data_IF_242173025345
#
_entry.id   IF_242173025345
#
_cell.length_a   1.000
_cell.length_b   1.000
_cell.length_c   1.000
_cell.angle_alpha   90.00
_cell.angle_beta   90.00
_cell.angle_gamma   90.00
#
_symmetry.space_group_name_H-M   'P 1'
#
loop_
_entity.id
_entity.type
_entity.pdbx_description
1 polymer ?
#
# COMPACT_ATOMS: atom_id res chain seq x y z
N UNK A 1 -12.30 20.98 4.12
CA UNK A 1 -13.27 21.54 4.87
C UNK A 1 -14.25 20.36 5.36
N UNK A 2 -15.22 19.85 4.37
CA UNK A 2 -16.17 18.73 4.77
C UNK A 2 -15.38 17.87 4.89
N UNK A 3 -14.66 17.08 4.02
CA UNK A 3 -13.73 15.45 4.60
C UNK A 3 -13.21 15.83 6.03
N UNK A 4 -12.71 16.94 6.16
CA UNK A 4 -11.53 17.91 7.13
C UNK A 4 -12.17 17.09 8.37
N UNK A 5 -13.36 17.70 8.81
CA UNK A 5 -14.46 17.77 10.05
C UNK A 5 -14.70 16.15 10.27
N UNK A 6 -14.94 15.35 8.60
CA UNK A 6 -15.23 13.90 8.87
C UNK A 6 -14.19 13.45 9.57
N UNK A 7 -12.56 13.82 8.63
CA UNK A 7 -11.26 12.77 9.06
C UNK A 7 -11.38 13.40 10.34
N UNK A 8 -11.37 13.98 11.14
CA UNK A 8 -10.91 14.52 12.10
C UNK A 8 -12.38 13.40 12.97
N UNK A 9 -13.10 13.49 13.00
CA UNK A 9 -14.72 12.24 13.94
C UNK A 9 -14.26 10.80 13.35
N UNK A 10 -13.74 10.45 12.11
CA UNK A 10 -13.68 9.46 11.91
C UNK A 10 -12.10 8.73 12.40
N UNK A 11 -10.85 9.44 12.30
CA UNK A 11 -9.73 9.03 12.64
C UNK A 11 -9.63 9.76 14.37
N UNK A 12 -10.33 10.03 15.06
CA UNK A 12 -10.73 10.04 16.59
C UNK A 12 -11.78 9.01 17.05
N UNK A 13 -12.47 8.61 15.73
CA UNK A 13 -13.19 7.25 16.02
C UNK A 13 -13.18 6.15 16.54
N UNK A 14 -14.24 4.88 16.62
CA UNK A 14 -14.01 3.20 16.79
C UNK A 14 -13.69 3.14 15.67
N UNK A 15 -12.69 2.37 14.91
CA UNK A 15 -12.25 1.93 13.99
C UNK A 15 -12.38 0.35 13.80
N UNK A 16 -12.71 -0.44 13.25
CA UNK A 16 -13.19 -2.27 13.20
C UNK A 16 -12.15 -2.52 12.64
N UNK A 17 -11.49 -2.08 11.63
CA UNK A 17 -10.64 -3.39 10.97
C UNK A 17 -8.83 -2.08 11.42
N UNK A 18 -7.64 -2.95 11.41
CA UNK A 18 -6.22 -3.10 11.82
C UNK A 18 -5.77 -2.22 10.48
N UNK A 19 -6.06 -2.48 9.28
CA UNK A 19 -5.58 -2.21 7.89
C UNK A 19 -6.23 -2.34 7.01
N UNK A 20 -5.75 -1.30 5.78
CA UNK A 20 -6.39 -1.73 4.72
C UNK A 20 -5.62 -1.80 3.66
N UNK A 21 -5.43 -2.93 2.52
CA UNK A 21 -4.88 -3.12 1.68
C UNK A 21 -5.05 -3.38 0.59
N UNK A 22 -5.29 -2.44 -0.63
CA UNK A 22 -5.87 -2.72 -2.00
C UNK A 22 -4.64 -3.38 -3.14
N UNK A 23 -4.69 -4.72 -3.47
CA UNK A 23 -3.79 -5.34 -4.30
C UNK A 23 -4.32 -5.21 -5.56
N UNK A 24 -3.78 -4.94 -6.51
CA UNK A 24 -4.16 -5.56 -7.88
C UNK A 24 -3.71 -7.24 -8.15
N UNK A 25 -3.24 -6.90 -9.35
CA UNK A 25 -3.02 -8.47 -9.98
C UNK A 25 -2.33 -9.07 -9.15
N UNK A 26 -2.37 -10.15 -8.28
CA UNK A 26 -1.25 -11.47 -7.65
C UNK A 26 0.51 -11.63 -8.54
N UNK A 27 1.04 -11.04 -7.71
CA UNK A 27 2.47 -11.47 -7.97
C UNK A 27 3.40 -12.21 -6.30
N UNK A 28 4.41 -12.84 -6.67
CA UNK A 28 4.96 -13.65 -5.69
C UNK A 28 5.20 -12.90 -4.58
N UNK A 29 5.51 -11.52 -4.46
CA UNK A 29 5.69 -10.55 -3.15
C UNK A 29 4.39 -10.42 -2.59
N UNK A 30 3.08 -10.10 -3.49
CA UNK A 30 2.13 -9.86 -2.64
C UNK A 30 1.53 -10.85 -1.86
N UNK A 31 1.81 -12.04 -3.03
CA UNK A 31 1.21 -13.44 -2.29
C UNK A 31 1.84 -13.82 -1.15
N UNK A 32 3.21 -13.62 -1.26
CA UNK A 32 4.06 -14.10 0.26
C UNK A 32 3.75 -13.18 1.14
N UNK A 33 3.47 -11.75 1.21
CA UNK A 33 2.94 -11.23 2.27
C UNK A 33 1.53 -11.70 2.83
N UNK A 34 0.43 -11.47 1.76
CA UNK A 34 -0.88 -12.19 2.11
C UNK A 34 -1.14 -13.30 3.03
N UNK A 35 -0.38 -14.17 2.28
CA UNK A 35 -0.10 -15.74 3.16
C UNK A 35 0.97 -15.52 4.29
N UNK A 36 1.83 -14.96 4.33
CA UNK A 36 1.98 -14.23 5.79
C UNK A 36 1.15 -13.88 7.01
N UNK A 37 0.24 -12.90 6.03
CA UNK A 37 -0.52 -12.32 7.43
C UNK A 37 -1.87 -13.37 7.72
N UNK A 38 -1.72 -14.15 6.40
CA UNK A 38 -2.90 -15.33 6.97
C UNK A 38 -2.43 -16.23 8.00
N UNK A 39 -1.22 -16.69 7.78
CA UNK A 39 -0.20 -17.17 9.00
C UNK A 39 -0.23 -17.27 10.14
N UNK A 40 -0.08 -15.51 10.34
CA UNK A 40 -0.45 -14.54 11.70
C UNK A 40 -1.63 -14.49 11.77
N UNK A 41 -2.84 -14.90 11.20
CA UNK A 41 -3.99 -14.39 11.81
C UNK A 41 -4.12 -13.06 11.86
N UNK A 42 -3.52 -12.28 10.49
CA UNK A 42 -3.60 -10.99 10.58
C UNK A 42 -4.88 -10.69 9.63
N UNK A 43 -4.98 -11.38 8.36
CA UNK A 43 -5.83 -11.28 7.40
C UNK A 43 -7.11 -10.86 7.34
N UNK A 44 -7.83 -11.63 8.55
CA UNK A 44 -8.94 -11.21 9.07
C UNK A 44 -9.25 -9.61 9.40
N UNK A 45 -8.33 -9.01 9.89
CA UNK A 45 -7.88 -7.96 10.68
C UNK A 45 -8.16 -6.82 9.97
N UNK A 46 -8.02 -6.95 8.39
CA UNK A 46 -7.94 -5.92 7.66
C UNK A 46 -8.97 -6.46 6.35
N UNK A 47 -9.32 -5.29 5.76
CA UNK A 47 -9.66 -5.25 4.53
C UNK A 47 -8.63 -5.39 3.24
N UNK A 48 -8.25 -6.52 2.76
CA UNK A 48 -7.39 -7.03 1.54
C UNK A 48 -8.06 -7.76 0.70
N UNK A 49 -7.77 -6.87 -0.30
CA UNK A 49 -7.95 -6.95 -2.12
C UNK A 49 -6.66 -8.41 -2.51
N UNK A 50 -6.90 -8.87 -3.29
CA UNK A 50 -5.96 -9.71 -4.19
C UNK A 50 -6.22 -10.12 -5.71
N UNK A 51 -6.34 -9.52 -6.83
CA UNK A 51 -6.73 -9.81 -7.92
C UNK A 51 -6.09 -10.98 -8.82
N UNK A 52 -6.75 -12.04 -9.36
CA UNK A 52 -6.43 -12.47 -10.34
C UNK A 52 -5.47 -11.87 -11.48
N UNK A 53 -4.46 -12.74 -12.20
CA UNK A 53 -4.30 -12.17 -13.45
C UNK A 53 -5.28 -11.88 -14.47
N UNK A 54 -5.06 -10.56 -15.26
CA UNK A 54 -5.44 -10.51 -16.33
C UNK A 54 -5.63 -10.86 -17.91
N UNK A 55 -7.12 -11.26 -18.41
CA UNK A 55 -7.32 -11.95 -19.50
C UNK A 55 -5.77 -11.61 -21.00
N UNK A 56 -5.54 -12.41 -21.17
CA UNK A 56 -4.70 -12.54 -22.78
C UNK A 56 -3.02 -12.57 -22.27
N UNK A 57 -2.92 -13.48 -21.02
CA UNK A 57 -1.33 -14.19 -20.95
C UNK A 57 -1.42 -15.50 -21.38
N UNK A 58 -0.59 -15.95 -22.15
CA UNK A 58 -0.44 -16.87 -23.00
C UNK A 58 -0.33 -18.37 -22.26
N UNK A 59 0.16 -18.25 -20.97
CA UNK A 59 0.86 -19.17 -19.79
C UNK A 59 -0.85 -19.69 -19.48
N UNK A 60 -0.83 -20.77 -19.10
CA UNK A 60 -1.98 -21.45 -18.40
C UNK A 60 -2.75 -21.43 -16.78
N UNK A 61 -3.39 -22.07 -16.56
CA UNK A 61 -3.55 -21.71 -15.26
C UNK A 61 -2.80 -22.18 -13.98
N UNK A 62 -2.34 -23.66 -14.58
CA UNK A 62 -1.21 -24.68 -13.73
C UNK A 62 -0.11 -23.78 -14.24
N UNK A 63 0.70 -23.29 -15.33
CA UNK A 63 2.07 -22.53 -15.31
C UNK A 63 1.82 -21.29 -14.78
N UNK A 64 0.83 -20.41 -14.60
CA UNK A 64 0.52 -19.26 -14.10
C UNK A 64 0.93 -19.97 -12.03
N UNK A 65 0.43 -20.57 -11.87
CA UNK A 65 -0.13 -21.23 -10.37
C UNK A 65 1.54 -21.72 -9.91
N UNK A 66 1.90 -22.39 -10.97
CA UNK A 66 3.51 -22.81 -10.50
C UNK A 66 4.60 -21.36 -10.20
N UNK A 67 4.66 -20.48 -11.55
CA UNK A 67 5.51 -19.33 -11.26
C UNK A 67 4.82 -18.64 -9.87
N UNK A 68 3.62 -18.22 -9.64
CA UNK A 68 3.81 -17.83 -8.39
C UNK A 68 4.35 -18.25 -7.28
N UNK A 69 4.16 -19.81 -7.08
CA UNK A 69 4.46 -20.60 -6.52
C UNK A 69 5.95 -21.34 -5.79
N UNK A 70 6.61 -20.97 -7.33
CA UNK A 70 8.03 -20.76 -7.25
C UNK A 70 8.50 -19.32 -6.84
N UNK A 71 8.10 -18.15 -7.29
CA UNK A 71 8.11 -17.42 -6.64
C UNK A 71 8.24 -16.89 -5.46
N UNK A 72 7.49 -17.13 -4.67
CA UNK A 72 6.69 -17.42 -3.07
C UNK A 72 8.03 -18.30 -2.30
N UNK A 73 8.47 -19.58 -2.83
CA UNK A 73 10.01 -20.07 -2.59
C UNK A 73 11.23 -19.94 -2.52
N UNK A 74 11.06 -18.40 -3.13
CA UNK A 74 12.47 -17.97 -3.46
C UNK A 74 12.47 -16.75 -2.26
N UNK A 75 11.52 -16.82 -1.51
CA UNK A 75 11.45 -15.58 -0.49
C UNK A 75 12.25 -16.17 0.82
N UNK A 76 12.16 -15.24 1.51
CA UNK A 76 12.75 -15.80 2.81
C UNK A 76 11.64 -16.49 3.92
N UNK A 77 11.37 -17.41 4.60
CA UNK A 77 10.78 -17.99 4.95
C UNK A 77 9.99 -18.90 3.96
N UNK A 78 9.45 -18.54 2.97
CA UNK A 78 8.58 -18.90 1.26
C UNK A 78 8.66 -20.22 1.61
N UNK A 79 8.83 -21.45 1.97
CA UNK A 79 8.60 -22.74 2.86
C UNK A 79 7.25 -22.66 3.38
N UNK A 80 7.58 -22.07 4.93
CA UNK A 80 6.80 -21.57 6.05
C UNK A 80 5.29 -20.97 5.25
N UNK A 81 5.51 -20.31 4.31
CA UNK A 81 3.61 -19.38 4.44
C UNK A 81 3.32 -20.58 2.72
N UNK A 82 4.01 -21.73 2.52
CA UNK A 82 3.91 -21.99 0.93
C UNK A 82 2.40 -22.73 1.07
N UNK A 83 2.15 -23.36 1.97
CA UNK A 83 0.74 -23.73 1.84
C UNK A 83 -0.32 -22.83 1.64
N UNK A 84 -0.18 -21.55 2.81
CA UNK A 84 -1.65 -20.45 2.54
C UNK A 84 -0.89 -20.01 1.16
N UNK A 85 -0.38 -19.84 0.71
CA UNK A 85 0.16 -19.56 -0.39
C UNK A 85 -1.05 -20.17 -1.67
N UNK A 86 -0.62 -21.07 -1.44
CA UNK A 86 -1.38 -22.45 -2.76
C UNK A 86 -2.78 -22.15 -2.01
N UNK A 87 -3.15 -21.90 -0.88
CA UNK A 87 -4.57 -21.94 -0.89
C UNK A 87 -5.23 -20.60 -1.43
N UNK A 88 -4.55 -19.93 -1.32
CA UNK A 88 -4.86 -18.68 -1.29
C UNK A 88 -5.58 -18.51 -2.91
N UNK A 89 -4.05 -18.89 -3.82
CA UNK A 89 -4.71 -19.08 -5.33
C UNK A 89 -5.69 -19.66 -5.49
N UNK A 90 -6.17 -20.62 -4.59
CA UNK A 90 -7.87 -20.90 -4.74
C UNK A 90 -8.77 -20.33 -4.69
N UNK A 91 -8.53 -19.51 -3.77
CA UNK A 91 -9.77 -18.07 -3.54
C UNK A 91 -9.25 -16.84 -4.13
N UNK A 92 -8.70 -16.87 -5.47
CA UNK A 92 -8.74 -15.99 -6.02
C UNK A 92 -9.75 -15.61 -7.09
N UNK A 93 -10.68 -14.53 -7.41
CA UNK A 93 -10.11 -12.95 -6.88
C UNK A 93 -10.75 -12.75 -5.42
N UNK A 94 -9.32 -12.32 -4.81
CA UNK A 94 -10.41 -11.70 -3.47
C UNK A 94 -10.80 -10.44 -3.57
N UNK A 95 -12.15 -10.08 -3.81
CA UNK A 95 -12.49 -8.91 -4.24
C UNK A 95 -13.34 -8.22 -2.48
N UNK A 96 -12.82 -7.21 -2.49
CA UNK A 96 -13.38 -6.22 -1.50
C UNK A 96 -15.15 -6.19 -2.06
N UNK A 97 -16.16 -5.96 -1.53
CA UNK A 97 -17.53 -5.62 -2.15
C UNK A 97 -17.37 -4.16 -2.11
N UNK A 98 -17.23 -3.68 -3.30
CA UNK A 98 -17.60 -2.18 -3.78
C UNK A 98 -17.94 -2.08 -4.31
N UNK A 99 -19.50 -1.67 -4.59
CA UNK A 99 -20.53 -1.27 -5.05
C UNK A 99 -19.74 -0.77 -6.68
N UNK A 100 -20.44 -1.35 -7.32
CA UNK A 100 -19.64 -0.74 -8.82
C UNK A 100 -19.35 0.49 -9.23
N UNK A 101 -18.57 1.28 -9.41
CA UNK A 101 -18.35 2.65 -9.88
C UNK A 101 -18.44 2.51 -11.26
N UNK A 102 -19.48 2.55 -12.31
CA UNK A 102 -19.74 3.00 -13.55
C UNK A 102 -18.70 3.79 -14.29
N UNK A 103 -17.56 3.30 -14.95
CA UNK A 103 -16.47 3.69 -15.90
C UNK A 103 -16.67 5.22 -15.92
N UNK A 104 -14.76 5.42 -15.06
CA UNK A 104 -14.46 6.71 -15.07
C UNK A 104 -13.05 6.64 -15.68
N UNK A 105 -12.98 8.39 -16.27
CA UNK A 105 -12.10 8.72 -16.92
C UNK A 105 -10.47 8.73 -15.18
N UNK A 106 -9.25 9.20 -16.19
CA UNK A 106 -7.88 8.71 -15.75
C UNK A 106 -8.05 9.56 -14.00
N UNK A 107 -8.44 11.04 -13.98
CA UNK A 107 -8.71 11.29 -12.73
C UNK A 107 -9.81 10.69 -11.90
N UNK A 108 -11.06 10.04 -12.37
CA UNK A 108 -12.11 9.70 -11.44
C UNK A 108 -11.21 7.95 -11.08
N UNK A 109 -10.19 7.48 -12.11
CA UNK A 109 -9.98 6.44 -11.39
C UNK A 109 -9.05 6.02 -9.86
N UNK A 110 -8.05 7.52 -9.91
CA UNK A 110 -7.43 8.20 -8.99
C UNK A 110 -8.12 8.51 -7.68
N UNK A 111 -9.56 8.85 -8.18
CA UNK A 111 -9.62 9.37 -7.08
C UNK A 111 -11.62 8.60 -6.57
N UNK A 112 -11.51 7.58 -7.24
CA UNK A 112 -12.94 7.12 -6.72
C UNK A 112 -12.33 5.35 -6.33
N UNK A 113 -11.16 5.21 -6.87
CA UNK A 113 -11.07 3.70 -6.84
C UNK A 113 -10.94 3.27 -5.33
N UNK A 114 -11.62 2.60 -4.64
CA UNK A 114 -11.88 2.28 -3.86
C UNK A 114 -12.84 2.96 -2.63
N UNK A 115 -13.87 2.29 -1.82
CA UNK A 115 -14.40 3.17 -0.75
C UNK A 115 -13.92 4.22 0.42
N UNK A 116 -14.12 4.91 0.69
CA UNK A 116 -13.74 5.98 1.46
C UNK A 116 -13.68 5.03 3.09
N UNK A 117 -14.86 5.07 2.82
CA UNK A 117 -15.02 4.35 4.10
C UNK A 117 -14.56 3.26 4.72
N UNK A 118 -13.56 2.56 3.79
CA UNK A 118 -12.58 1.81 4.32
C UNK A 118 -11.38 2.34 4.99
N UNK A 119 -10.67 3.19 4.47
CA UNK A 119 -9.96 4.35 4.70
C UNK A 119 -9.99 4.58 6.25
N UNK A 120 -11.22 5.13 6.44
CA UNK A 120 -12.11 5.69 7.60
C UNK A 120 -12.51 4.74 8.70
N UNK A 121 -12.80 3.23 8.36
CA UNK A 121 -12.78 2.36 9.28
C UNK A 121 -11.33 1.48 9.41
N UNK A 122 -10.66 2.18 8.99
CA UNK A 122 -8.67 1.00 8.98
C UNK A 122 -8.23 2.15 10.26
N UNK A 123 -7.34 1.39 10.83
CA UNK A 123 -6.00 2.53 11.50
C UNK A 123 -5.41 2.67 10.61
N UNK A 124 -5.12 2.17 9.78
CA UNK A 124 -3.22 2.19 8.85
C UNK A 124 -4.58 1.35 7.09
N UNK A 125 -2.62 2.16 6.83
CA UNK A 125 -2.92 0.99 5.06
C UNK A 125 -1.67 0.15 5.27
N UNK A 126 -1.46 -0.85 4.73
CA UNK A 126 -0.69 -1.64 4.07
C UNK A 126 -0.68 -1.37 2.33
N UNK A 127 0.57 -0.56 2.01
CA UNK A 127 0.87 -0.81 1.16
C UNK A 127 1.77 -1.46 -0.01
N UNK A 128 1.69 -2.14 -0.87
CA UNK A 128 2.41 -3.23 -1.27
C UNK A 128 2.26 -3.30 -3.00
N UNK A 129 3.42 -2.35 -3.47
CA UNK A 129 3.82 -1.86 -4.88
C UNK A 129 4.34 -2.79 -5.65
N UNK A 130 3.78 -2.97 -6.74
CA UNK A 130 3.84 -3.44 -7.89
C UNK A 130 5.40 -4.15 -7.99
N UNK A 131 6.25 -3.40 -7.93
CA UNK A 131 7.94 -3.95 -7.88
C UNK A 131 8.82 -3.83 -6.43
N UNK A 132 9.46 -4.34 -6.11
CA UNK A 132 10.16 -4.44 -5.12
C UNK A 132 12.00 -4.33 -5.03
N UNK A 133 12.10 -4.99 -6.50
CA UNK A 133 13.93 -4.38 -6.70
C UNK A 133 13.64 -4.31 -8.33
N UNK A 134 13.06 -3.07 -8.74
CA UNK A 134 12.88 -2.39 -10.47
C UNK A 134 14.00 -0.81 -9.43
N UNK A 135 15.65 -1.04 -10.38
CA UNK A 135 16.04 0.01 -10.22
C UNK A 135 15.96 1.27 -10.95
N UNK A 136 15.09 1.12 -12.31
CA UNK A 136 14.43 1.96 -13.17
C UNK A 136 13.38 1.97 -12.70
N UNK A 137 12.72 2.01 -11.49
CA UNK A 137 11.14 2.27 -11.23
C UNK A 137 11.43 2.56 -9.80
N UNK A 138 11.92 4.45 -9.70
CA UNK A 138 11.93 4.58 -8.63
C UNK A 138 10.74 5.67 -8.58
N UNK A 139 9.24 6.10 -8.80
CA UNK A 139 8.28 6.90 -8.63
C UNK A 139 7.12 6.47 -7.52
N UNK A 140 6.60 7.49 -7.15
CA UNK A 140 5.17 7.91 -6.59
C UNK A 140 4.37 6.90 -7.69
N UNK A 141 3.37 5.73 -6.78
CA UNK A 141 2.46 5.29 -8.00
C UNK A 141 1.27 5.87 -7.10
N UNK A 142 -0.37 5.57 -7.34
CA UNK A 142 -1.30 5.67 -7.60
C UNK A 142 -1.76 5.27 -6.31
N UNK A 143 -0.93 3.52 -5.90
CA UNK A 143 -1.50 3.15 -4.43
C UNK A 143 -1.29 3.60 -3.53
N UNK A 144 0.37 4.76 -3.16
CA UNK A 144 0.43 5.42 -2.39
C UNK A 144 -0.22 6.47 -1.87
N UNK A 145 -0.37 7.01 -3.06
CA UNK A 145 -1.44 8.36 -3.22
C UNK A 145 -2.49 8.22 -2.30
N UNK A 146 -3.25 7.11 -2.69
CA UNK A 146 -4.41 6.80 -1.79
C UNK A 146 -4.71 6.94 -0.46
N UNK A 147 -4.05 6.18 0.01
CA UNK A 147 -3.90 7.02 1.58
C UNK A 147 -3.74 8.14 2.31
N UNK A 148 -2.57 8.63 1.97
CA UNK A 148 -2.28 9.89 1.69
C UNK A 148 -3.83 10.73 1.36
N UNK A 149 -4.32 10.72 0.48
CA UNK A 149 -5.54 11.37 0.24
C UNK A 149 -6.63 11.43 0.70
N UNK A 150 -6.41 10.22 1.47
CA UNK A 150 -8.00 9.77 2.86
C UNK A 150 -7.41 9.96 4.19
N UNK A 151 -6.18 10.69 4.59
CA UNK A 151 -5.85 11.21 5.80
C UNK A 151 -5.41 9.66 6.49
N UNK A 152 -4.79 8.50 5.64
CA UNK A 152 -4.43 6.98 6.49
C UNK A 152 -3.16 7.11 6.40
N UNK A 153 -2.97 6.68 7.38
CA UNK A 153 -1.28 6.32 8.03
C UNK A 153 -1.11 5.58 7.10
N UNK A 154 0.19 5.05 6.43
CA UNK A 154 0.64 4.22 6.10
C UNK A 154 2.01 3.54 6.32
N UNK A 155 1.69 1.62 5.77
CA UNK A 155 2.81 1.48 5.72
C UNK A 155 3.26 1.04 4.15
N UNK A 156 4.73 1.43 3.53
CA UNK A 156 5.03 1.63 2.11
C UNK A 156 6.15 0.10 2.22
N UNK A 157 5.36 -0.92 1.18
CA UNK A 157 6.36 -2.14 0.92
C UNK A 157 6.22 -1.99 -0.51
N UNK A 158 7.55 -0.97 -0.83
CA UNK A 158 8.02 -0.68 -2.11
C UNK A 158 9.41 -1.09 -2.68
N UNK A 159 9.75 -0.02 -3.55
CA UNK A 159 11.17 -0.34 -4.05
C UNK A 159 12.29 0.41 -3.40
N UNK A 160 13.44 0.17 -3.17
CA UNK A 160 14.55 0.66 -1.82
C UNK A 160 14.78 1.87 -2.62
N UNK A 161 14.52 3.33 -1.78
CA UNK A 161 14.28 4.36 -2.51
C UNK A 161 13.10 4.86 -2.33
N UNK A 162 11.82 4.05 -2.57
CA UNK A 162 10.66 4.86 -2.73
C UNK A 162 10.80 5.81 -1.48
N UNK A 163 10.73 5.16 -0.25
CA UNK A 163 10.60 6.70 1.22
C UNK A 163 11.24 7.67 0.74
N UNK A 164 12.27 7.62 0.43
CA UNK A 164 13.53 9.01 0.42
C UNK A 164 12.82 9.77 -1.13
N UNK A 165 12.03 8.95 -2.32
CA UNK A 165 11.48 9.58 -2.89
C UNK A 165 10.09 10.18 -2.75
N UNK A 166 9.23 9.74 -1.86
CA UNK A 166 7.91 10.20 -0.89
C UNK A 166 8.62 11.88 -0.24
N UNK A 167 10.00 11.99 0.32
CA UNK A 167 10.23 13.20 1.05
C UNK A 167 10.79 14.21 0.22
N UNK A 168 11.74 13.21 -0.78
CA UNK A 168 11.89 14.45 -1.96
C UNK A 168 10.49 15.19 -2.51
N UNK A 169 9.58 14.82 -2.28
CA UNK A 169 8.48 15.33 -2.97
C UNK A 169 7.86 16.40 -1.70
N UNK A 170 8.00 16.32 -0.89
CA UNK A 170 7.66 16.62 0.69
C UNK A 170 6.30 16.20 1.13
N UNK A 171 6.27 15.23 1.04
CA UNK A 171 5.57 14.23 1.75
C UNK A 171 6.28 13.61 3.31
N UNK A 172 5.76 13.57 4.52
CA UNK A 172 6.31 12.92 6.16
C UNK A 172 5.29 11.90 5.33
N UNK A 173 6.19 10.91 6.52
CA UNK A 173 6.27 9.53 6.95
C UNK A 173 6.18 9.44 8.53
N UNK A 174 5.77 7.99 8.61
CA UNK A 174 4.93 7.74 9.84
C UNK A 174 6.07 7.99 11.58
N UNK A 175 7.47 7.60 11.31
CA UNK A 175 8.74 7.51 11.95
C UNK A 175 8.47 8.47 13.28
N UNK A 176 8.60 7.76 14.32
CA UNK A 176 9.29 6.71 15.14
C UNK A 176 7.65 5.54 15.14
N UNK A 177 6.62 6.33 15.44
CA UNK A 177 5.34 5.57 15.70
C UNK A 177 5.45 4.71 15.04
N UNK A 178 5.19 4.51 13.82
CA UNK A 178 4.90 3.47 12.87
C UNK A 178 6.01 3.55 12.05
N UNK A 179 7.06 1.93 12.35
CA UNK A 179 8.34 1.91 11.82
C UNK A 179 8.06 1.73 9.95
N UNK A 180 8.61 2.69 9.33
CA UNK A 180 8.60 2.35 7.41
C UNK A 180 9.81 1.41 7.10
N UNK A 181 10.28 0.25 6.78
CA UNK A 181 11.67 -0.22 6.42
C UNK A 181 11.65 0.15 5.32
N UNK A 182 12.84 0.55 5.27
CA UNK A 182 13.73 0.92 4.37
C UNK A 182 15.08 0.43 3.78
N UNK A 183 15.40 0.07 2.67
CA UNK A 183 16.77 -0.26 2.30
C UNK A 183 16.43 -1.27 0.71
N UNK A 184 18.07 -2.07 -0.10
CA UNK A 184 18.49 -2.45 -0.77
C UNK A 184 17.73 -4.06 -0.59
N UNK A 185 17.95 -4.15 1.06
CA UNK A 185 17.46 -6.16 1.15
C UNK A 185 15.97 -6.23 0.72
N UNK A 186 15.26 -6.11 0.27
CA UNK A 186 13.96 -6.78 -0.10
C UNK A 186 13.47 -7.82 0.99
N UNK A 187 14.52 -8.45 0.87
CA UNK A 187 14.08 -9.87 2.39
C UNK A 187 14.02 -9.07 3.71
N UNK A 188 14.92 -8.20 3.88
CA UNK A 188 14.93 -7.72 5.53
C UNK A 188 13.83 -6.69 5.49
N UNK A 189 13.68 -5.69 4.31
CA UNK A 189 12.31 -4.89 4.41
C UNK A 189 11.61 -6.00 4.63
N UNK A 190 10.99 -6.62 3.66
CA UNK A 190 9.88 -7.31 3.99
C UNK A 190 9.39 -8.22 5.33
N UNK A 191 10.82 -8.92 5.99
CA UNK A 191 10.43 -9.50 7.61
C UNK A 191 9.93 -8.11 8.24
N UNK A 192 10.93 -6.73 8.27
CA UNK A 192 10.30 -5.58 8.72
C UNK A 192 8.93 -5.25 8.96
N UNK A 193 8.74 -4.69 7.86
CA UNK A 193 6.86 -4.67 7.18
C UNK A 193 6.07 -5.66 8.46
N UNK A 194 6.51 -7.26 8.03
CA UNK A 194 5.50 -8.30 8.94
C UNK A 194 5.81 -8.22 10.34
N UNK A 195 6.89 -7.57 10.80
CA UNK A 195 7.19 -7.44 12.01
C UNK A 195 6.39 -6.34 12.92
N UNK A 196 6.59 -5.11 11.91
CA UNK A 196 5.61 -4.11 12.14
C UNK A 196 4.41 -4.26 12.25
N UNK A 197 3.71 -4.74 11.30
CA UNK A 197 2.27 -5.35 11.45
C UNK A 197 1.86 -5.94 12.45
N UNK A 198 2.82 -7.09 13.35
CA UNK A 198 3.09 -7.77 14.02
C UNK A 198 2.49 -6.87 15.23
N UNK A 199 3.42 -5.91 15.70
CA UNK A 199 3.48 -5.57 16.13
C UNK A 199 2.16 -4.39 16.86
N UNK A 200 1.79 -3.85 15.56
CA UNK A 200 0.73 -3.45 15.48
C UNK A 200 -0.47 -3.76 15.91
N UNK A 201 -0.50 -4.76 15.22
CA UNK A 201 -1.87 -5.81 15.90
C UNK A 201 -2.16 -6.33 17.15
N UNK A 202 -0.88 -6.41 18.25
CA UNK A 202 -1.10 -6.11 19.21
C UNK A 202 -1.18 -4.90 20.25
N UNK A 203 -1.22 -3.85 19.60
CA UNK A 203 -2.20 -2.73 20.11
C UNK A 203 -3.57 -2.92 20.28
N UNK A 204 -4.08 -2.46 21.81
CA UNK A 204 -5.30 -2.86 21.76
C UNK A 204 -6.04 -1.45 21.28
N UNK A 205 -7.18 -1.17 21.44
CA UNK A 205 -8.04 -0.53 20.56
C UNK A 205 -7.74 0.70 21.38
N UNK A 206 -7.13 1.48 22.42
CA UNK A 206 -7.33 2.28 23.08
C UNK A 206 -5.44 3.02 22.51
N UNK A 207 -4.88 2.10 22.89
CA UNK A 207 -3.51 2.57 21.96
C UNK A 207 -3.63 2.75 20.59
N UNK A 208 -4.32 2.18 19.66
CA UNK A 208 -4.84 2.06 18.34
C UNK A 208 -4.79 3.76 18.24
N UNK A 209 -5.82 4.40 19.06
CA UNK A 209 -6.77 5.43 18.65
C UNK A 209 -5.36 6.65 19.33
N UNK A 210 -5.08 6.13 20.64
CA UNK A 210 -3.66 7.14 20.57
C UNK A 210 -2.48 7.45 19.51
N UNK A 211 -2.07 6.09 18.72
CA UNK A 211 -1.80 6.31 17.87
C UNK A 211 -1.88 6.89 16.25
N UNK A 212 -3.42 6.47 16.61
CA UNK A 212 -3.90 7.64 15.01
C UNK A 212 -4.13 9.06 15.21
N UNK A 213 -4.23 9.45 16.74
CA UNK A 213 -3.93 11.33 17.50
C UNK A 213 -2.61 11.43 16.93
N UNK A 214 -1.72 10.87 17.12
CA UNK A 214 -0.42 10.90 16.93
C UNK A 214 0.41 11.12 16.22
N UNK A 215 -0.18 10.68 15.10
CA UNK A 215 -0.13 10.30 13.34
C UNK A 215 -0.89 11.62 12.71
N UNK A 216 -1.84 12.34 13.53
CA UNK A 216 -2.64 12.96 12.36
C UNK A 216 -2.51 14.29 11.85
N UNK A 217 -1.59 15.04 12.35
CA UNK A 217 -0.92 16.32 12.08
C UNK A 217 -0.27 15.95 10.67
N UNK A 218 0.62 14.76 10.65
CA UNK A 218 1.45 14.41 9.66
C UNK A 218 0.42 13.78 7.98
N UNK A 219 -0.93 13.07 8.81
CA UNK A 219 -1.90 12.60 7.48
C UNK A 219 -2.55 14.06 7.06
N UNK A 220 -2.35 14.94 7.59
CA UNK A 220 -2.81 16.30 7.34
C UNK A 220 -2.14 16.70 6.31
N UNK A 221 -0.94 17.04 7.08
CA UNK A 221 -0.19 17.44 6.09
C UNK A 221 0.34 17.41 4.67
N UNK A 222 0.25 15.53 4.63
CA UNK A 222 0.34 14.63 3.48
C UNK A 222 -0.64 15.00 2.37
N UNK A 223 -1.99 14.82 3.20
CA UNK A 223 -3.43 15.06 2.18
C UNK A 223 -3.64 16.19 1.53
N UNK A 224 -3.06 17.70 2.54
CA UNK A 224 -2.73 18.83 1.86
C UNK A 224 -1.68 19.29 0.87
N UNK A 225 -0.56 18.70 1.23
CA UNK A 225 0.40 19.14 0.44
C UNK A 225 0.26 17.99 -0.89
N UNK A 226 -0.23 17.24 -1.08
CA UNK A 226 -1.33 16.11 -2.17
C UNK A 226 -2.20 17.26 -3.16
N UNK A 227 -2.85 18.27 -2.42
CA UNK A 227 -3.59 18.95 -3.19
C UNK A 227 -3.14 20.46 -3.73
N UNK A 228 -2.26 20.74 -3.09
CA UNK A 228 -1.71 22.21 -3.01
C UNK A 228 -0.66 22.47 -3.99
N UNK A 229 0.68 21.58 -3.30
CA UNK A 229 1.85 21.93 -3.69
C UNK A 229 2.62 20.97 -4.35
N UNK A 230 2.55 19.56 -4.45
CA UNK A 230 2.70 18.21 -5.20
C UNK A 230 2.94 18.31 -6.47
N UNK A 231 1.36 18.63 -7.35
CA UNK A 231 1.42 18.87 -8.51
C UNK A 231 2.25 19.58 -9.27
N UNK A 232 2.44 21.11 -8.55
CA UNK A 232 3.62 22.00 -8.53
C UNK A 232 5.04 21.31 -8.58
N UNK A 233 5.02 21.21 -7.73
CA UNK A 233 6.77 20.30 -7.25
C UNK A 233 6.79 19.53 -8.70
N UNK A 234 5.79 18.28 -8.96
CA UNK A 234 5.87 17.32 -9.95
C UNK A 234 6.05 17.82 -11.43
N UNK A 235 5.47 18.89 -11.89
CA UNK A 235 5.80 19.92 -12.59
C UNK A 235 7.25 20.58 -13.07
N UNK A 236 7.17 20.52 -11.99
CA UNK A 236 8.92 21.45 -12.21
C UNK A 236 9.66 20.49 -11.79
N UNK A 237 9.73 19.40 -11.09
CA UNK A 237 10.70 18.48 -11.90
C UNK A 237 10.86 18.00 -13.34
N UNK A 238 9.40 17.95 -13.72
CA UNK A 238 9.57 17.16 -15.11
C UNK A 238 10.60 18.43 -15.92
N UNK A 239 9.96 19.59 -15.58
CA UNK A 239 10.69 20.55 -16.39
C UNK A 239 12.53 20.80 -16.31
N UNK A 240 12.71 20.56 -15.01
CA UNK A 240 13.93 20.72 -14.34
C UNK A 240 14.68 19.55 -15.51
N UNK A 241 14.37 17.94 -15.21
CA UNK A 241 14.96 16.93 -14.87
C UNK A 241 15.34 16.78 -16.56
N UNK A 242 13.86 16.59 -16.96
CA UNK A 242 13.40 16.23 -18.28
C UNK A 242 13.64 17.13 -19.71
N UNK A 243 13.15 18.30 -19.96
CA UNK A 243 12.70 19.08 -20.54
C UNK A 243 14.00 20.04 -21.04
N UNK A 244 14.52 20.39 -19.58
CA UNK A 244 15.53 21.36 -19.60
C UNK A 244 17.27 20.72 -20.26
N UNK A 245 17.59 19.58 -19.85
CA UNK A 245 18.20 18.87 -20.83
C UNK A 245 18.06 18.85 -22.26
N UNK A 246 16.97 18.41 -22.39
CA UNK A 246 16.82 18.05 -23.75
C UNK A 246 16.69 18.93 -24.52
N UNK A 247 16.24 20.76 -24.00
CA UNK A 247 16.69 21.48 -24.93
C UNK A 247 18.38 22.10 -25.16
N UNK A 248 19.16 21.69 -24.16
CA UNK A 248 20.18 21.94 -24.04
C UNK A 248 21.36 20.65 -25.21
N UNK A 249 20.52 20.00 -25.70
CA UNK A 249 20.96 18.96 -26.59
C UNK A 249 20.55 18.97 -28.26
#
# INVERSE_FOLDING_TARGET
>A
MRREAAARRTLAGNRSKLFVSFNGEVRPHRLFVIASLLERKLLERGYVSLLYRRKGRNETDAEFREIMLRGVLKMPGGRDVFQSASHLLDQLPMTLDVEEISSPSLEEVAWTSQNPSLYDDSNMSLVIDTSLNDPDLLFITEKVLKPIMNHSPFILLGNGGSTSVLRYYGFETFEPEINQPNGENENAVLSSVLDEMTRLSMMNRQQLAELNRALMDRCYHNAHHFWTDFPKRLASSFETDVLAPLRRS
#
